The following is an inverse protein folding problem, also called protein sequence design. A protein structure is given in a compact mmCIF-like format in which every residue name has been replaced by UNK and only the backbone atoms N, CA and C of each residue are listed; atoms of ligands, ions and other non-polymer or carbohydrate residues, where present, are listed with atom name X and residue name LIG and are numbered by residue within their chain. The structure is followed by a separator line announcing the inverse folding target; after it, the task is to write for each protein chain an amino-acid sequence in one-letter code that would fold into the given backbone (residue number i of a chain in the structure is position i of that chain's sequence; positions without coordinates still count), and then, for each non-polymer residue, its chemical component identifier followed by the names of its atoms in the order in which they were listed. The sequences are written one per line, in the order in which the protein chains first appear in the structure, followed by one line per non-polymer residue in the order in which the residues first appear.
data_IF_269037188666
#
_entry.id   IF_269037188666
#
_cell.length_a   1.000
_cell.length_b   1.000
_cell.length_c   1.000
_cell.angle_alpha   90.00
_cell.angle_beta   90.00
_cell.angle_gamma   90.00
#
_symmetry.space_group_name_H-M   'P 1'
#
loop_
_entity.id
_entity.type
_entity.pdbx_description
1 polymer ?
#
# COMPACT_ATOMS: atom_id res chain seq x y z
N UNK A 1 -31.66 -20.11 -5.72
CA UNK A 1 -30.61 -20.63 -5.80
C UNK A 1 -29.51 -20.03 -4.68
N UNK A 2 -29.13 -21.19 -3.99
CA UNK A 2 -28.71 -20.43 -2.83
C UNK A 2 -27.05 -20.26 -2.65
N UNK A 3 -26.50 -19.35 -2.97
CA UNK A 3 -25.62 -18.88 -2.87
C UNK A 3 -24.98 -19.43 -1.69
N UNK A 4 -23.86 -20.03 -1.62
CA UNK A 4 -22.93 -20.70 0.21
C UNK A 4 -21.42 -19.70 -0.20
N UNK A 5 -22.02 -18.74 0.51
CA UNK A 5 -21.02 -17.97 1.12
C UNK A 5 -19.16 -18.48 2.20
N UNK A 6 -19.14 -18.66 1.17
CA UNK A 6 -17.64 -18.92 1.60
C UNK A 6 -16.47 -17.85 2.02
N UNK A 7 -16.53 -18.19 3.25
CA UNK A 7 -15.55 -17.37 4.15
C UNK A 7 -13.86 -17.12 3.64
N UNK A 8 -13.15 -16.22 3.52
CA UNK A 8 -12.20 -15.86 3.32
C UNK A 8 -11.18 -16.73 4.46
N UNK A 9 -11.35 -17.06 5.41
CA UNK A 9 -10.75 -17.63 6.47
C UNK A 9 -10.90 -19.44 6.51
N UNK A 10 -11.87 -19.67 5.99
CA UNK A 10 -12.34 -21.24 6.08
C UNK A 10 -11.30 -21.38 4.47
N UNK A 11 -10.63 -20.74 3.72
CA UNK A 11 -9.70 -21.25 2.45
C UNK A 11 -8.36 -21.72 2.92
N UNK A 12 -7.57 -22.82 2.36
CA UNK A 12 -6.12 -22.70 2.66
C UNK A 12 -5.21 -21.53 2.35
N UNK A 13 -4.39 -21.29 2.83
CA UNK A 13 -3.49 -20.10 3.09
C UNK A 13 -2.59 -19.99 1.54
N UNK A 14 -2.56 -20.44 0.58
CA UNK A 14 -2.30 -20.71 -0.73
C UNK A 14 -3.57 -19.31 -1.45
N UNK A 15 -4.68 -19.28 -0.99
CA UNK A 15 -6.19 -18.78 -1.95
C UNK A 15 -5.61 -17.27 -1.57
N UNK A 16 -5.83 -16.75 -0.24
CA UNK A 16 -5.72 -15.72 0.23
C UNK A 16 -4.10 -14.90 -0.35
N UNK A 17 -2.98 -15.70 -0.37
CA UNK A 17 -1.49 -15.34 -1.12
C UNK A 17 -2.06 -14.96 -2.37
N UNK A 18 -2.67 -16.07 -3.56
CA UNK A 18 -2.58 -15.37 -4.70
C UNK A 18 -3.79 -14.22 -5.01
N UNK A 19 -4.80 -14.58 -3.98
CA UNK A 19 -5.29 -12.82 -4.25
C UNK A 19 -4.41 -11.74 -3.63
N UNK A 20 -3.87 -11.71 -2.96
CA UNK A 20 -3.20 -10.74 -2.10
C UNK A 20 -1.95 -9.87 -3.24
N UNK A 21 -1.36 -11.11 -3.94
CA UNK A 21 -0.30 -10.81 -5.19
C UNK A 21 -1.14 -10.00 -6.22
N UNK A 22 -2.41 -10.29 -6.34
CA UNK A 22 -2.67 -9.97 -7.70
C UNK A 22 -3.25 -8.20 -7.65
N UNK A 23 -3.38 -7.93 -6.16
CA UNK A 23 -4.06 -6.70 -5.64
C UNK A 23 -2.45 -6.09 -5.42
N UNK A 24 -2.88 -4.26 -5.01
CA UNK A 24 -1.94 -3.94 -4.45
C UNK A 24 -0.81 -3.91 -3.29
N UNK A 25 -0.10 -4.69 -3.32
CA UNK A 25 0.55 -4.90 -2.16
C UNK A 25 0.34 -4.34 -0.81
N UNK A 26 0.34 -2.47 -1.14
CA UNK A 26 0.19 -1.75 0.08
C UNK A 26 -1.13 -1.48 0.56
N UNK A 27 -2.52 -0.91 -0.63
CA UNK A 27 -3.33 -1.44 0.29
C UNK A 27 -4.11 -2.77 0.91
N UNK A 28 -3.50 -3.72 0.27
CA UNK A 28 -3.21 -5.00 1.28
C UNK A 28 -3.02 -4.57 2.64
N UNK A 29 -1.91 -4.69 2.42
CA UNK A 29 -1.13 -4.18 3.82
C UNK A 29 -1.88 -3.39 4.63
N UNK A 30 -2.27 -2.00 4.22
CA UNK A 30 -3.16 -1.22 5.23
C UNK A 30 -4.33 -1.75 5.39
N UNK A 31 -4.86 -2.51 4.63
CA UNK A 31 -6.18 -2.83 5.11
C UNK A 31 -6.71 -3.92 5.57
N UNK A 32 -5.67 -5.17 5.64
CA UNK A 32 -5.81 -6.53 6.21
C UNK A 32 -4.64 -6.41 7.50
N UNK A 33 -3.81 -5.18 7.71
CA UNK A 33 -3.12 -6.28 8.71
C UNK A 33 -3.69 -5.51 10.42
N UNK A 34 -3.39 -6.44 11.11
CA UNK A 34 -4.14 -6.40 12.64
C UNK A 34 -5.61 -6.90 12.16
N UNK A 35 -6.23 -6.93 11.26
CA UNK A 35 -7.96 -7.61 11.12
C UNK A 35 -7.93 -8.82 12.11
N UNK A 36 -6.82 -9.97 11.36
CA UNK A 36 -6.85 -10.88 11.60
C UNK A 36 -5.55 -11.93 12.08
N UNK A 37 -5.08 -12.57 12.82
CA UNK A 37 -4.06 -13.40 13.12
C UNK A 37 -2.95 -14.19 11.85
N UNK A 38 -4.70 -14.90 11.25
CA UNK A 38 -3.81 -15.30 10.36
C UNK A 38 -3.39 -14.36 8.98
N UNK A 39 -4.59 -13.44 8.82
CA UNK A 39 -4.43 -13.03 8.00
C UNK A 39 -2.80 -11.87 7.84
N UNK A 40 -2.63 -11.65 8.88
CA UNK A 40 -1.13 -10.98 9.39
C UNK A 40 -0.27 -11.75 9.20
N UNK A 41 0.05 -13.14 9.50
CA UNK A 41 0.87 -14.01 8.98
C UNK A 41 1.42 -13.88 7.44
N UNK A 42 0.12 -14.04 6.41
CA UNK A 42 -0.12 -14.09 5.24
C UNK A 42 0.79 -13.06 4.45
N UNK A 43 0.21 -11.89 5.01
CA UNK A 43 0.34 -10.42 4.69
C UNK A 43 1.86 -9.98 4.73
N UNK A 44 2.23 -10.47 5.45
CA UNK A 44 4.06 -10.51 6.04
C UNK A 44 4.95 -11.65 5.40
N UNK A 45 4.34 -12.35 4.79
CA UNK A 45 5.04 -13.39 3.80
C UNK A 45 5.78 -12.94 2.86
N UNK A 46 6.66 -13.29 2.55
CA UNK A 46 7.78 -12.80 1.68
C UNK A 46 7.09 -12.48 0.48
N UNK A 47 6.38 -13.65 -0.12
CA UNK A 47 5.68 -13.86 -1.48
C UNK A 47 4.90 -12.25 -1.72
N UNK A 48 4.41 -11.79 -0.42
CA UNK A 48 3.43 -10.92 -1.03
C UNK A 48 4.52 -9.36 -0.71
N UNK A 49 5.30 -9.41 -0.23
CA UNK A 49 6.21 -8.19 0.63
C UNK A 49 7.45 -8.17 -0.52
N UNK A 50 8.09 -9.10 -0.96
CA UNK A 50 9.12 -8.79 -2.00
C UNK A 50 8.81 -7.59 -2.76
N UNK A 51 8.24 -7.25 -3.07
CA UNK A 51 7.93 -6.04 -4.17
C UNK A 51 6.75 -5.32 -3.50
N UNK A 52 7.22 -4.38 -3.60
CA UNK A 52 6.16 -3.20 -3.19
C UNK A 52 5.99 -1.85 -3.57
N UNK A 53 4.86 -1.28 -4.55
CA UNK A 53 4.12 -0.74 -5.05
C UNK A 53 3.61 0.84 -4.35
N UNK A 54 4.52 1.84 -3.82
CA UNK A 54 3.83 2.58 -3.00
C UNK A 54 3.47 3.84 -3.89
N UNK A 55 2.78 3.50 -5.23
CA UNK A 55 1.90 4.41 -5.67
C UNK A 55 0.61 4.02 -5.77
N UNK A 56 -0.78 5.05 -5.84
CA UNK A 56 -1.74 4.40 -6.02
C UNK A 56 -2.55 4.75 -7.30
N UNK A 57 -3.65 4.10 -7.45
CA UNK A 57 -4.18 4.37 -8.49
C UNK A 57 -5.63 4.98 -8.37
N UNK A 58 -5.52 5.77 -9.19
CA UNK A 58 -6.84 7.14 -9.59
C UNK A 58 -8.19 6.36 -9.70
N UNK A 59 -9.19 6.79 -9.38
CA UNK A 59 -10.72 6.44 -9.86
C UNK A 59 -10.21 6.20 -11.81
N UNK A 60 -9.50 6.94 -12.25
CA UNK A 60 -9.55 7.17 -14.20
C UNK A 60 -8.27 6.02 -13.93
N UNK A 61 -7.53 5.34 -13.17
CA UNK A 61 -6.35 4.12 -13.44
C UNK A 61 -5.43 4.76 -13.88
N UNK A 62 -5.27 6.29 -13.30
CA UNK A 62 -3.65 6.89 -13.15
C UNK A 62 -2.98 6.53 -12.07
N UNK A 63 -1.52 6.65 -11.99
CA UNK A 63 -1.01 6.14 -11.21
C UNK A 63 -0.55 7.73 -10.20
N UNK A 64 -1.13 7.69 -9.22
CA UNK A 64 -1.24 9.10 -8.48
C UNK A 64 0.24 9.16 -7.05
N UNK A 65 0.52 9.68 -6.26
CA UNK A 65 1.15 9.94 -5.16
C UNK A 65 0.18 8.83 -4.08
N UNK A 66 1.08 8.35 -3.19
CA UNK A 66 0.68 7.45 -2.12
C UNK A 66 -0.14 9.07 -1.27
N UNK A 67 -1.20 8.73 -0.60
CA UNK A 67 -1.64 10.31 0.46
C UNK A 67 -0.69 10.10 1.93
N UNK A 68 -0.04 11.32 2.13
CA UNK A 68 1.36 11.78 3.19
C UNK A 68 0.62 10.64 4.60
N UNK A 69 -0.61 10.90 4.42
CA UNK A 69 -0.87 10.31 5.98
C UNK A 69 -0.84 8.72 6.34
N UNK A 70 -1.23 7.87 4.75
CA UNK A 70 -1.00 6.76 4.87
C UNK A 70 0.10 6.59 4.41
N UNK A 71 0.98 7.07 3.84
CA UNK A 71 2.53 6.42 4.14
C UNK A 71 3.10 7.26 5.28
N UNK A 72 3.03 7.74 5.91
CA UNK A 72 3.48 8.06 7.50
C UNK A 72 3.12 7.22 8.15
N UNK A 73 1.97 6.51 8.36
CA UNK A 73 0.98 5.43 8.68
C UNK A 73 2.44 4.00 8.63
N UNK A 74 2.52 4.10 6.95
CA UNK A 74 2.96 2.73 6.27
C UNK A 74 5.23 2.96 7.01
N UNK A 75 5.37 4.00 7.04
CA UNK A 75 6.58 3.98 7.17
C UNK A 75 6.90 3.83 9.05
N UNK A 76 5.93 4.43 9.59
CA UNK A 76 5.74 3.83 11.42
C UNK A 76 5.27 2.33 11.55
N UNK A 77 4.58 2.09 11.31
CA UNK A 77 3.87 0.68 11.33
C UNK A 77 3.94 -0.29 10.82
N UNK A 78 4.10 -0.66 9.11
CA UNK A 78 4.07 -1.88 8.33
C UNK A 78 5.75 -1.69 8.53
N UNK A 79 6.20 -0.46 7.42
CA UNK A 79 7.36 -1.16 7.24
C UNK A 79 8.49 -1.50 7.97
N UNK A 80 8.78 -1.19 9.45
CA UNK A 80 9.51 -2.08 10.55
C UNK A 80 9.04 -3.68 10.80
N UNK A 81 8.00 -4.19 9.95
CA UNK A 81 7.89 -5.49 10.61
C UNK A 81 7.98 -6.36 9.23
N UNK A 82 8.33 -5.63 7.91
CA UNK A 82 8.58 -6.28 6.30
C UNK A 82 9.71 -6.04 5.58
N UNK A 83 10.78 -4.96 5.92
CA UNK A 83 11.82 -3.86 5.55
C UNK A 83 12.63 -4.75 5.09
N UNK A 84 12.80 -6.00 5.47
CA UNK A 84 13.75 -6.94 5.46
C UNK A 84 13.27 -8.23 4.40
N UNK A 85 12.10 -8.38 3.66
CA UNK A 85 11.50 -9.15 2.95
C UNK A 85 11.59 -8.50 1.22
N UNK A 86 11.69 -6.95 1.51
CA UNK A 86 11.51 -6.10 0.15
C UNK A 86 12.69 -6.20 -0.47
N UNK A 87 12.52 -6.35 -1.66
CA UNK A 87 12.90 -6.87 -2.98
C UNK A 87 13.50 -6.11 -3.87
N UNK A 88 11.96 -5.44 -4.19
CA UNK A 88 12.00 -4.29 -5.37
C UNK A 88 10.78 -3.24 -4.70
N UNK A 89 11.77 -1.90 -4.59
CA UNK A 89 10.58 -0.84 -4.53
C UNK A 89 9.73 0.09 -5.99
N UNK A 90 8.84 0.17 -5.72
CA UNK A 90 8.20 1.48 -6.48
C UNK A 90 7.31 2.51 -5.91
N UNK A 91 8.33 4.14 -6.38
CA UNK A 91 7.59 4.80 -5.47
C UNK A 91 7.81 6.32 -6.04
N UNK A 92 7.43 7.48 -5.65
CA UNK A 92 7.59 8.73 -6.24
C UNK A 92 8.95 9.11 -5.65
N UNK A 93 9.33 10.02 -6.69
CA UNK A 93 10.29 10.93 -6.28
C UNK A 93 10.32 11.71 -4.55
N UNK A 94 8.92 12.34 -4.56
CA UNK A 94 8.81 12.86 -3.05
C UNK A 94 8.79 12.28 -2.27
N UNK A 95 8.52 10.80 -2.27
CA UNK A 95 8.64 10.21 -1.05
C UNK A 95 9.83 9.59 -0.89
N UNK A 96 10.82 9.29 -1.81
CA UNK A 96 12.28 8.75 -1.37
C UNK A 96 12.82 8.49 -0.03
N UNK A 97 12.85 10.03 0.16
CA UNK A 97 13.32 10.43 1.80
C UNK A 97 12.82 9.48 2.57
N UNK A 98 11.49 9.79 2.78
CA UNK A 98 10.84 9.15 3.77
C UNK A 98 11.07 7.93 3.89
N UNK A 99 10.78 7.02 2.88
CA UNK A 99 10.95 5.66 2.56
C UNK A 99 12.55 4.99 3.07
N UNK A 100 13.22 5.59 2.89
CA UNK A 100 14.75 5.22 2.56
C UNK A 100 15.22 6.03 4.00
N UNK A 101 14.65 6.70 4.93
CA UNK A 101 15.25 7.28 6.12
C UNK A 101 14.66 6.52 7.15
N UNK A 102 13.08 5.78 6.86
CA UNK A 102 12.28 4.67 7.81
C UNK A 102 12.82 3.34 7.97
N UNK A 103 13.97 2.32 7.92
CA UNK A 103 13.92 1.55 7.71
C UNK A 103 15.87 1.17 6.73
N UNK A 104 16.07 0.12 7.62
CA UNK A 104 17.23 -0.69 6.15
C UNK A 104 16.42 -1.36 5.41
N UNK A 105 17.43 -1.34 4.31
CA UNK A 105 16.39 -2.44 3.60
C UNK A 105 17.84 -3.50 2.96
N UNK A 106 18.14 -4.15 3.54
CA UNK A 106 19.52 -5.37 3.32
C UNK A 106 19.08 -6.33 1.87
N UNK A 107 17.84 -6.74 1.79
CA UNK A 107 17.67 -7.25 0.51
C UNK A 107 17.16 -6.54 -0.88
N UNK A 108 17.04 -5.41 -0.31
CA UNK A 108 16.73 -4.33 -2.07
C UNK A 108 17.85 -4.02 -2.39
N UNK A 109 17.51 -4.06 -3.71
CA UNK A 109 18.03 -4.83 -5.30
C UNK A 109 17.11 -3.99 -6.37
N UNK A 110 16.42 -3.45 -6.30
CA UNK A 110 15.81 -2.72 -7.30
C UNK A 110 14.32 -1.35 -6.95
N UNK A 111 14.97 -0.60 -6.98
CA UNK A 111 14.52 1.01 -6.60
C UNK A 111 13.99 1.72 -8.10
N UNK A 112 12.51 1.76 -8.33
CA UNK A 112 12.10 2.43 -9.39
C UNK A 112 11.10 3.64 -9.27
N UNK A 113 11.41 4.84 -9.84
CA UNK A 113 10.96 6.27 -9.70
C UNK A 113 10.39 5.96 -10.81
N UNK A 114 8.65 6.49 -10.42
CA UNK A 114 7.76 6.57 -11.29
C UNK A 114 7.56 8.13 -11.57
N UNK A 115 7.51 8.69 -12.46
CA UNK A 115 7.20 10.40 -12.19
C UNK A 115 5.40 10.19 -12.63
N UNK A 116 5.13 10.91 -11.57
CA UNK A 116 3.59 11.00 -11.50
C UNK A 116 3.27 12.41 -11.85
N UNK A 117 2.56 12.72 -12.28
CA UNK A 117 2.29 14.30 -12.73
C UNK A 117 1.72 14.90 -11.00
N UNK A 118 1.95 15.90 -11.08
CA UNK A 118 0.88 16.47 -9.74
C UNK A 118 -0.60 16.69 -9.72
N UNK A 119 -1.36 16.47 -9.82
CA UNK A 119 -2.45 16.75 -10.09
C UNK A 119 -2.94 17.74 -9.10
N UNK A 120 -3.36 19.05 -9.50
CA UNK A 120 -3.88 19.60 -9.12
C UNK A 120 -4.97 19.50 -8.39
N UNK A 121 -4.89 18.98 -6.80
CA UNK A 121 -6.40 18.95 -5.94
C UNK A 121 -7.19 20.31 -6.04
N UNK A 122 -8.15 21.06 -6.99
CA UNK A 122 -8.94 21.97 -7.01
C UNK A 122 -9.97 21.36 -5.84
N UNK A 123 -9.20 22.47 -4.71
CA UNK A 123 -9.71 22.56 -3.37
C UNK A 123 -11.41 23.59 -3.50
N UNK A 124 -12.52 22.93 -3.62
CA UNK A 124 -13.29 23.33 -3.24
C UNK A 124 -13.48 23.87 -1.97
N UNK A 125 -12.97 24.82 -1.75
CA UNK A 125 -12.94 25.60 -0.95
C UNK A 125 -14.53 26.52 -0.99
N UNK A 126 -15.69 26.09 -0.05
CA UNK A 126 -16.68 27.00 -0.55
C UNK A 126 -16.38 28.72 0.18
N UNK A 127 -15.97 29.39 -1.15
CA UNK A 127 -16.21 30.84 -0.36
C UNK A 127 -17.69 31.30 0.46
N UNK A 128 -17.71 31.36 1.51
CA UNK A 128 -18.61 31.70 2.49
C UNK A 128 -18.26 33.39 1.70
N UNK A 129 -18.81 33.73 0.98
CA UNK A 129 -19.37 35.22 1.09
C UNK A 129 -20.61 35.46 2.45
N UNK A 130 -19.68 36.11 3.68
CA UNK A 130 -20.64 36.54 4.74
C UNK A 130 -20.50 38.19 3.75
N UNK A 131 -21.67 38.39 3.14
CA UNK A 131 -22.20 39.92 2.56
C UNK A 131 -22.26 40.53 3.61
N UNK A 132 -22.01 41.87 4.57
CA UNK A 132 -22.42 42.86 5.31
C UNK A 132 -23.86 42.66 5.96
#
# INVERSE_FOLDING_TARGET
MDYSTVQLLDLPDETPIEFFTKLNNVDVLNSVLSVNKRLDRLTRDTIVTYFLNLTTKSLLGERCPMPSIMLDQFCSYILPQIHRNIKSLVLEPSSIERILLASDYPNLYKLTLCSIKPEVFVNHEKQSTISK
#
